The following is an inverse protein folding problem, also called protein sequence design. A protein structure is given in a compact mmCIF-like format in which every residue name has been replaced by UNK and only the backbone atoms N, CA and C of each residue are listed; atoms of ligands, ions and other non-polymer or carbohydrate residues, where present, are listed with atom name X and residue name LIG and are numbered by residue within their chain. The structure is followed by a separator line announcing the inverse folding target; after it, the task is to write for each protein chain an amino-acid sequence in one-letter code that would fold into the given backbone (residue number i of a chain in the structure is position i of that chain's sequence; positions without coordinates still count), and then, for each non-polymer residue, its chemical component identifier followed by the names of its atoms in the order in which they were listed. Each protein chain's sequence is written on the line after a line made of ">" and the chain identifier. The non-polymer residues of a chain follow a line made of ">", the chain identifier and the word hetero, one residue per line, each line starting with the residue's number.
data_IF_705053659570
#
_entry.id   IF_705053659570
#
_cell.length_a   1.000
_cell.length_b   1.000
_cell.length_c   1.000
_cell.angle_alpha   90.00
_cell.angle_beta   90.00
_cell.angle_gamma   90.00
#
_symmetry.space_group_name_H-M   'P 1'
#
loop_
_entity.id
_entity.type
_entity.pdbx_description
1 polymer ?
#
# COMPACT_ATOMS: atom_id res chain seq x y z
N UNK A 1 7.31 12.71 6.31
CA UNK A 1 7.92 14.14 5.91
C UNK A 1 8.07 13.67 4.29
N UNK A 2 7.16 13.14 3.08
CA UNK A 2 7.32 13.89 1.90
C UNK A 2 5.88 13.43 1.98
N UNK A 3 5.44 14.57 1.47
CA UNK A 3 4.29 15.26 0.73
C UNK A 3 4.78 15.01 -0.47
N UNK A 4 4.14 14.00 -1.11
CA UNK A 4 3.59 13.45 -2.68
C UNK A 4 2.32 14.19 -3.14
N UNK A 5 2.67 15.66 -2.76
CA UNK A 5 1.82 16.88 -4.08
C UNK A 5 2.86 16.43 -5.37
N UNK A 6 2.53 15.60 -6.31
CA UNK A 6 2.80 15.53 -7.75
C UNK A 6 1.22 14.88 -8.21
N UNK A 7 0.17 15.90 -8.08
CA UNK A 7 -1.06 15.56 -8.80
C UNK A 7 -0.39 15.96 -10.74
N UNK A 8 0.32 14.97 -10.78
CA UNK A 8 1.16 14.77 -12.50
C UNK A 8 0.29 14.08 -13.05
N UNK A 9 -0.57 14.57 -14.23
CA UNK A 9 -0.88 14.61 -15.18
C UNK A 9 -1.40 12.26 -15.59
N UNK A 10 -2.49 12.51 -14.72
CA UNK A 10 -3.32 11.05 -15.57
C UNK A 10 -3.57 11.30 -17.27
N UNK A 11 -3.15 10.95 -17.87
CA UNK A 11 -3.40 10.93 -19.32
C UNK A 11 -4.90 9.66 -19.57
N UNK A 12 -5.93 10.42 -19.69
CA UNK A 12 -7.59 9.81 -19.76
C UNK A 12 -7.36 8.95 -20.51
N UNK A 13 -6.52 8.65 -21.38
CA UNK A 13 -7.22 7.37 -22.11
C UNK A 13 -5.87 6.18 -22.00
N UNK A 14 -5.09 5.45 -20.45
CA UNK A 14 -4.50 4.48 -20.18
C UNK A 14 -4.96 4.01 -19.49
N UNK A 15 -5.02 2.71 -20.05
CA UNK A 15 -5.62 2.03 -19.50
C UNK A 15 -5.21 0.15 -20.05
N UNK A 16 -4.60 -0.38 -18.88
CA UNK A 16 -3.84 -1.73 -18.82
C UNK A 16 -4.43 -2.41 -17.53
N UNK A 17 -4.36 -3.96 -17.73
CA UNK A 17 -4.89 -4.38 -16.69
C UNK A 17 -3.83 -5.97 -17.22
N UNK A 18 -3.65 -6.76 -15.86
CA UNK A 18 -2.61 -7.61 -15.81
C UNK A 18 -2.70 -9.00 -14.62
N UNK A 19 -2.75 -9.91 -15.22
CA UNK A 19 -3.11 -11.40 -14.19
C UNK A 19 -2.03 -12.00 -14.17
N UNK A 20 -1.50 -12.21 -13.01
CA UNK A 20 -0.76 -13.10 -12.68
C UNK A 20 -1.08 -14.38 -11.84
N UNK A 21 -0.76 -15.44 -12.46
CA UNK A 21 -1.44 -16.74 -11.81
C UNK A 21 -0.21 -17.49 -11.00
N UNK A 22 -0.20 -18.12 -9.85
CA UNK A 22 0.61 -18.68 -8.77
C UNK A 22 1.56 -20.10 -9.57
N UNK A 23 0.86 -20.25 -10.52
CA UNK A 23 1.97 -21.04 -11.58
C UNK A 23 2.85 -20.40 -12.70
N UNK A 24 2.59 -19.11 -12.36
CA UNK A 24 3.55 -17.85 -13.26
C UNK A 24 3.38 -17.38 -14.19
N UNK A 25 2.15 -18.02 -14.95
CA UNK A 25 1.49 -17.33 -16.27
C UNK A 25 1.26 -15.98 -15.86
N UNK A 26 1.48 -14.95 -16.85
CA UNK A 26 0.97 -13.45 -16.99
C UNK A 26 -0.01 -13.30 -18.22
N UNK A 27 -1.06 -12.86 -18.08
CA UNK A 27 -2.20 -12.25 -19.06
C UNK A 27 -2.49 -11.04 -19.03
N UNK A 28 -2.07 -10.26 -19.79
CA UNK A 28 -2.35 -8.47 -20.18
C UNK A 28 -3.02 -8.50 -21.33
N UNK A 29 -3.72 -7.25 -21.20
CA UNK A 29 -3.97 -6.15 -22.45
C UNK A 29 -3.94 -5.04 -21.50
N UNK A 30 -3.75 -3.91 -23.06
CA UNK A 30 -3.69 -2.57 -23.05
C UNK A 30 -2.40 -2.22 -22.69
N UNK A 31 -2.08 -0.80 -21.68
CA UNK A 31 -0.88 -0.48 -21.30
C UNK A 31 0.10 -1.25 -20.41
N UNK A 32 -0.10 -2.26 -19.81
CA UNK A 32 0.56 -3.06 -18.86
C UNK A 32 1.72 -2.89 -18.58
N UNK A 33 2.58 -2.51 -19.17
CA UNK A 33 3.96 -2.59 -19.28
C UNK A 33 4.33 -0.97 -18.81
N UNK A 34 3.21 -0.08 -18.66
CA UNK A 34 4.00 1.13 -18.23
C UNK A 34 4.33 1.21 -17.08
N UNK A 35 5.05 2.23 -17.04
CA UNK A 35 5.70 2.49 -15.66
C UNK A 35 4.75 3.59 -14.82
N UNK A 36 4.51 3.47 -13.52
CA UNK A 36 3.94 4.57 -13.11
C UNK A 36 3.82 4.42 -10.94
N UNK A 37 3.65 5.27 -10.68
CA UNK A 37 4.21 5.51 -9.38
C UNK A 37 3.06 4.44 -8.14
N UNK A 38 3.92 3.77 -7.32
CA UNK A 38 3.05 2.84 -6.96
C UNK A 38 1.92 3.50 -6.24
N UNK A 39 2.29 4.75 -5.67
CA UNK A 39 1.78 5.33 -4.43
C UNK A 39 1.70 4.30 -3.28
N UNK A 40 0.29 4.33 -2.36
CA UNK A 40 -0.40 3.42 -1.38
C UNK A 40 -0.71 2.13 -1.49
N UNK A 41 -0.02 1.66 -2.71
CA UNK A 41 -0.59 0.08 -3.06
C UNK A 41 1.20 -0.45 -2.65
N UNK A 42 2.15 0.85 -2.54
CA UNK A 42 3.33 -0.04 -1.90
C UNK A 42 3.61 -0.27 -0.54
N UNK A 43 2.31 -0.25 0.46
CA UNK A 43 2.03 -0.55 1.94
C UNK A 43 2.31 -1.70 2.16
N UNK A 44 1.48 -2.76 1.74
CA UNK A 44 1.74 -3.93 2.00
C UNK A 44 2.93 -4.46 1.72
N UNK A 45 3.64 -3.94 0.84
CA UNK A 45 5.25 -4.66 0.62
C UNK A 45 6.36 -4.30 1.86
N UNK A 46 6.03 -2.87 1.77
CA UNK A 46 6.95 -2.44 3.33
C UNK A 46 6.33 -2.76 4.73
N UNK A 47 5.37 -2.82 4.74
CA UNK A 47 4.65 -3.53 6.00
C UNK A 47 5.00 -5.35 6.00
N UNK A 48 5.32 -6.09 4.98
CA UNK A 48 6.28 -7.29 4.68
C UNK A 48 7.23 -7.31 5.00
N UNK A 49 8.31 -6.45 4.54
CA UNK A 49 9.41 -6.28 4.60
C UNK A 49 9.85 -5.30 6.50
N UNK A 50 8.90 -5.18 6.74
CA UNK A 50 9.25 -4.54 8.38
C UNK A 50 8.83 -5.53 9.00
N UNK A 51 8.06 -6.66 8.85
CA UNK A 51 7.94 -7.85 9.46
C UNK A 51 8.74 -8.67 9.45
N UNK A 52 9.78 -9.20 7.85
CA UNK A 52 10.30 -10.00 7.65
C UNK A 52 11.94 -9.56 8.61
N UNK A 53 12.05 -8.32 8.57
CA UNK A 53 13.27 -7.59 9.52
C UNK A 53 13.43 -8.02 10.63
N UNK A 54 11.93 -7.27 11.64
CA UNK A 54 11.82 -6.63 12.82
C UNK A 54 10.93 -8.16 13.91
N UNK A 55 10.37 -8.57 13.06
CA UNK A 55 9.66 -9.75 13.49
C UNK A 55 8.39 -8.92 14.04
N UNK A 56 7.09 -9.87 13.89
CA UNK A 56 5.26 -9.46 14.02
C UNK A 56 5.70 -8.59 15.44
N UNK A 57 6.07 -9.47 16.35
CA UNK A 57 5.85 -8.65 17.96
C UNK A 57 6.24 -6.93 18.00
N UNK A 58 7.53 -7.00 17.55
CA UNK A 58 8.13 -5.55 17.32
C UNK A 58 7.76 -4.36 16.51
N UNK A 59 6.38 -4.92 15.39
CA UNK A 59 5.74 -4.49 14.73
C UNK A 59 5.12 -4.10 15.18
N UNK A 60 3.81 -4.89 15.57
CA UNK A 60 2.65 -5.11 16.23
C UNK A 60 2.78 -4.04 17.77
N UNK A 61 4.01 -3.28 18.08
CA UNK A 61 4.15 -2.87 18.91
C UNK A 61 3.90 -1.17 18.75
N UNK A 62 3.63 -0.91 17.49
CA UNK A 62 3.99 0.67 16.94
C UNK A 62 3.03 0.61 15.65
N UNK A 63 2.33 -0.61 15.09
CA UNK A 63 0.55 -0.91 14.28
C UNK A 63 0.19 -1.56 14.12
N UNK A 64 -1.08 -1.19 14.33
CA UNK A 64 -2.04 -2.25 14.48
C UNK A 64 -2.40 -3.28 13.14
N UNK A 65 -3.56 -3.71 13.42
CA UNK A 65 -3.96 -4.57 11.91
C UNK A 65 -5.42 -4.65 11.35
N UNK A 66 -6.12 -3.59 13.07
CA UNK A 66 -8.10 -3.31 12.56
C UNK A 66 -8.43 -2.43 11.66
N UNK A 67 -8.99 -2.60 11.07
CA UNK A 67 -10.05 -1.71 10.17
C UNK A 67 -9.81 -0.65 11.11
N UNK A 68 -9.77 0.67 10.36
CA UNK A 68 -9.88 1.86 11.18
C UNK A 68 -11.40 2.48 11.26
N UNK A 69 -12.27 1.74 9.91
CA UNK A 69 -13.56 2.33 9.66
C UNK A 69 -13.44 3.47 9.61
N UNK A 70 -12.51 4.06 9.31
CA UNK A 70 -12.47 5.74 8.91
C UNK A 70 -11.96 6.12 7.23
N UNK A 71 -12.00 7.30 7.07
CA UNK A 71 -11.63 8.01 5.93
C UNK A 71 -10.13 7.57 5.52
N UNK A 72 -9.70 6.96 4.54
CA UNK A 72 -7.82 6.83 4.43
C UNK A 72 -7.26 8.18 5.12
N UNK A 73 -7.35 9.22 4.88
CA UNK A 73 -6.51 10.02 5.21
C UNK A 73 -6.88 10.65 6.84
N UNK A 74 -7.65 9.69 7.41
CA UNK A 74 -7.99 10.00 8.67
C UNK A 74 -6.89 10.37 9.70
N UNK A 75 -6.23 10.75 10.40
CA UNK A 75 -5.06 10.68 11.78
C UNK A 75 -5.96 9.56 12.85
N UNK A 76 -5.99 8.92 12.79
CA UNK A 76 -6.87 7.63 13.86
C UNK A 76 -6.12 6.86 14.47
N UNK A 77 -5.56 7.30 15.75
CA UNK A 77 -4.78 6.55 16.38
C UNK A 77 -5.39 6.14 17.89
N UNK A 78 -4.90 4.46 18.21
CA UNK A 78 -5.52 4.05 19.56
C UNK A 78 -5.04 5.01 20.50
N UNK A 79 -5.82 5.31 21.48
CA UNK A 79 -5.73 6.25 22.39
C UNK A 79 -4.75 5.65 23.48
N UNK A 80 -4.63 4.88 23.83
CA UNK A 80 -3.99 3.65 24.56
C UNK A 80 -2.39 3.50 24.33
N UNK A 81 -2.21 3.60 23.15
CA UNK A 81 -0.83 3.59 22.73
C UNK A 81 -0.26 4.19 21.25
N UNK A 82 -1.45 4.93 20.86
CA UNK A 82 -0.83 6.12 20.07
C UNK A 82 -0.37 6.00 18.66
N UNK A 83 -0.73 4.06 18.57
CA UNK A 83 -0.57 3.60 17.43
C UNK A 83 -1.75 3.25 16.57
N UNK A 84 -1.17 3.83 15.29
CA UNK A 84 -2.33 3.16 14.04
C UNK A 84 -2.82 2.36 13.85
N UNK A 85 -3.89 2.20 13.85
CA UNK A 85 -5.09 1.00 13.47
C UNK A 85 -4.40 0.12 12.54
N UNK A 86 -3.95 0.55 11.25
CA UNK A 86 -3.39 -0.07 10.28
C UNK A 86 -2.34 0.04 9.94
N UNK A 87 -1.36 -0.55 9.03
CA UNK A 87 -0.14 -0.39 8.47
C UNK A 87 -0.48 0.67 6.33
#
# INVERSE_FOLDING_TARGET
>A
MVAASEHGCGFPDWFGICIVTTDGYAYAVGEADRQFTLQSISKPAVYAAALADRGREAVLRKVGVEPSGEAFNSISLDPQTGAPFNP
#
